data_IF_156979242601
#
_entry.id   IF_156979242601
#
_cell.length_a   1.000
_cell.length_b   1.000
_cell.length_c   1.000
_cell.angle_alpha   90.00
_cell.angle_beta   90.00
_cell.angle_gamma   90.00
#
_symmetry.space_group_name_H-M   'P 1'
#
loop_
_entity.id
_entity.type
_entity.pdbx_description
1 polymer ?
#
# COMPACT_ATOMS: atom_id res chain seq x y z
N UNK A 1 -7.71 -3.30 12.82
CA UNK A 1 -7.27 -4.40 12.40
C UNK A 1 -5.63 -4.39 12.35
N UNK A 2 -5.46 -5.81 13.18
CA UNK A 2 -3.96 -6.20 13.25
C UNK A 2 -3.64 -7.18 12.08
N UNK A 3 -2.94 -6.96 11.38
CA UNK A 3 -2.79 -7.98 9.89
C UNK A 3 -1.66 -8.60 10.38
N UNK A 4 -1.80 -10.10 10.13
CA UNK A 4 -0.99 -10.93 10.12
C UNK A 4 0.57 -10.92 10.20
N UNK A 5 1.44 -11.25 10.33
CA UNK A 5 2.96 -11.67 10.60
C UNK A 5 3.73 -12.34 9.60
N UNK A 6 2.74 -13.31 8.91
CA UNK A 6 3.12 -14.49 8.10
C UNK A 6 2.18 -15.15 7.22
N UNK A 7 2.23 -15.41 5.81
CA UNK A 7 1.13 -15.87 5.40
C UNK A 7 1.70 -17.03 4.38
N UNK A 8 0.86 -18.51 4.79
CA UNK A 8 1.17 -19.76 4.49
C UNK A 8 1.19 -19.53 2.73
N UNK A 9 2.22 -19.89 2.03
CA UNK A 9 2.63 -19.56 0.65
C UNK A 9 3.16 -18.79 0.09
N UNK A 10 3.56 -17.70 0.88
CA UNK A 10 4.11 -16.71 0.24
C UNK A 10 5.10 -16.40 -0.73
N UNK A 11 5.59 -17.55 -0.61
CA UNK A 11 7.22 -17.95 -1.45
C UNK A 11 7.02 -18.34 -2.60
N UNK A 12 5.26 -18.16 -2.68
CA UNK A 12 5.44 -18.71 -4.33
C UNK A 12 4.46 -17.79 -5.51
N UNK A 13 3.76 -16.74 -4.51
CA UNK A 13 3.44 -15.36 -5.06
C UNK A 13 4.29 -14.73 -5.69
N UNK A 14 3.87 -13.86 -6.82
CA UNK A 14 5.08 -12.96 -7.54
C UNK A 14 5.74 -11.88 -6.40
N UNK A 15 6.56 -11.45 -6.66
CA UNK A 15 7.42 -10.53 -6.08
C UNK A 15 7.58 -9.03 -6.94
N UNK A 16 6.89 -8.00 -5.61
CA UNK A 16 6.89 -6.89 -6.65
C UNK A 16 8.06 -5.91 -5.75
N UNK A 17 8.91 -5.26 -6.14
CA UNK A 17 10.33 -4.55 -5.59
C UNK A 17 10.28 -2.94 -6.48
N UNK A 18 10.01 -3.20 -7.86
CA UNK A 18 9.75 -2.13 -9.13
C UNK A 18 9.02 -2.51 -9.76
N UNK A 19 8.44 -1.15 -10.06
CA UNK A 19 7.44 -0.66 -11.24
C UNK A 19 7.12 -1.90 -12.62
N UNK A 20 8.53 -1.80 -12.69
CA UNK A 20 8.76 -3.07 -14.01
C UNK A 20 7.87 -4.30 -13.86
N UNK A 21 8.33 -4.83 -12.56
CA UNK A 21 7.69 -6.14 -11.97
C UNK A 21 6.48 -5.99 -12.15
N UNK A 22 5.12 -5.01 -11.81
CA UNK A 22 3.99 -4.94 -11.65
C UNK A 22 3.31 -4.96 -13.01
N UNK A 23 4.14 -4.91 -13.25
CA UNK A 23 3.37 -4.68 -15.07
C UNK A 23 2.10 -5.47 -15.30
N UNK A 24 2.86 -6.57 -14.95
CA UNK A 24 2.27 -8.07 -15.32
C UNK A 24 1.17 -8.74 -14.36
N UNK A 25 1.17 -7.48 -13.47
CA UNK A 25 0.12 -8.25 -11.99
C UNK A 25 -0.97 -7.55 -11.55
N UNK A 26 -1.58 -6.85 -12.59
CA UNK A 26 -2.69 -6.39 -12.33
C UNK A 26 -4.05 -7.59 -11.56
N UNK A 27 -4.59 -6.78 -10.84
CA UNK A 27 -5.72 -7.73 -10.07
C UNK A 27 -5.53 -9.33 -9.55
N UNK A 28 -3.84 -9.43 -9.22
CA UNK A 28 -3.62 -10.33 -8.61
C UNK A 28 -3.16 -10.30 -7.05
N UNK A 29 -3.06 -11.05 -6.69
CA UNK A 29 -2.05 -11.50 -5.62
C UNK A 29 -0.75 -11.63 -5.56
N UNK A 30 0.25 -10.98 -4.85
CA UNK A 30 1.47 -10.59 -4.89
C UNK A 30 1.99 -9.99 -3.30
N UNK A 31 3.42 -10.37 -3.75
CA UNK A 31 3.97 -9.81 -2.49
C UNK A 31 4.90 -8.57 -2.80
N UNK A 32 4.61 -7.24 -2.55
CA UNK A 32 5.66 -6.13 -2.45
C UNK A 32 6.57 -5.66 -1.95
N UNK A 33 7.58 -5.46 -1.96
CA UNK A 33 8.66 -5.65 -1.04
C UNK A 33 9.14 -3.72 -1.32
N UNK A 34 8.91 -3.00 -0.07
CA UNK A 34 9.71 -1.90 -0.47
C UNK A 34 10.04 -1.11 1.07
N UNK A 35 9.87 -0.03 1.04
CA UNK A 35 9.92 0.70 2.30
C UNK A 35 8.58 2.04 2.88
N UNK A 36 8.25 1.35 3.93
CA UNK A 36 6.85 1.61 4.69
C UNK A 36 6.76 3.21 5.55
N UNK A 37 6.24 4.33 4.23
CA UNK A 37 5.77 5.61 4.73
C UNK A 37 4.50 5.89 4.86
N UNK A 38 4.74 6.94 5.77
CA UNK A 38 3.39 7.70 5.97
C UNK A 38 2.82 8.71 4.81
N UNK A 39 1.99 8.66 4.25
CA UNK A 39 1.67 9.54 3.00
C UNK A 39 0.51 10.59 3.71
N UNK A 40 0.73 11.92 2.78
CA UNK A 40 -0.22 12.70 2.72
C UNK A 40 -1.36 13.02 1.42
N UNK A 41 -2.17 11.80 1.89
CA UNK A 41 -3.57 11.77 0.63
C UNK A 41 -4.10 12.82 0.25
N UNK A 42 -3.88 14.44 0.85
CA UNK A 42 -4.65 15.70 0.57
C UNK A 42 -3.63 15.72 -1.02
N UNK A 43 -2.69 15.43 -1.49
CA UNK A 43 -1.60 15.63 -2.42
C UNK A 43 -0.97 17.57 -2.99
N UNK A 44 -1.41 17.86 -1.58
CA UNK A 44 -1.18 19.29 -1.34
C UNK A 44 0.43 19.44 -1.86
N UNK A 45 0.79 20.07 -2.77
CA UNK A 45 2.71 20.55 -2.93
C UNK A 45 2.85 21.55 -1.84
N UNK A 46 2.28 22.17 -1.24
CA UNK A 46 2.54 23.12 -0.50
C UNK A 46 2.12 23.17 0.98
N UNK A 47 2.65 23.29 1.92
CA UNK A 47 2.44 23.32 3.44
C UNK A 47 3.18 22.49 4.16
N UNK A 48 2.79 22.18 5.64
CA UNK A 48 2.98 21.04 6.58
C UNK A 48 2.27 19.61 5.77
N UNK A 49 3.12 18.28 5.28
CA UNK A 49 2.32 17.20 5.20
C UNK A 49 1.26 16.89 6.52
N UNK A 50 0.29 16.45 6.28
CA UNK A 50 -0.55 16.04 7.10
C UNK A 50 -1.05 14.61 7.28
N UNK A 51 -0.38 13.33 8.33
CA UNK A 51 -0.91 12.38 8.21
C UNK A 51 -1.88 12.09 9.22
N UNK A 52 -3.15 11.13 8.41
CA UNK A 52 -3.76 10.87 9.18
C UNK A 52 -4.12 9.24 9.59
N UNK A 53 -2.83 8.80 9.25
CA UNK A 53 -2.54 7.12 9.43
C UNK A 53 -2.49 6.36 7.58
N UNK A 54 -2.56 7.59 6.70
CA UNK A 54 -2.59 6.89 5.24
C UNK A 54 -1.13 6.34 5.29
N UNK A 55 -0.70 5.40 4.51
CA UNK A 55 0.78 4.56 4.34
C UNK A 55 0.76 4.44 2.90
N UNK A 56 1.97 4.31 2.76
CA UNK A 56 2.55 3.93 1.06
C UNK A 56 3.72 3.00 1.33
N UNK A 57 3.75 2.08 0.76
CA UNK A 57 4.96 0.83 0.46
C UNK A 57 5.70 1.90 -0.65
N UNK A 58 7.02 2.27 -0.93
CA UNK A 58 7.72 2.91 -1.83
C UNK A 58 8.69 1.63 -2.15
N UNK A 59 8.34 1.34 -3.66
CA UNK A 59 9.61 0.55 -4.32
C UNK A 59 10.85 1.02 -4.57
N UNK A 60 11.47 0.47 -5.07
CA UNK A 60 13.26 0.39 -5.33
C UNK A 60 12.93 1.62 -6.60
N UNK A 61 11.99 1.65 -6.97
CA UNK A 61 11.98 2.85 -8.00
C UNK A 61 10.96 4.29 -7.71
N UNK A 62 11.13 4.48 -6.52
CA UNK A 62 10.43 5.28 -5.82
C UNK A 62 8.67 5.62 -6.14
N UNK A 63 8.40 4.45 -6.77
CA UNK A 63 6.96 4.38 -6.88
C UNK A 63 5.91 4.20 -5.93
N UNK A 64 5.17 5.07 -5.20
CA UNK A 64 4.11 4.99 -3.87
C UNK A 64 3.43 3.83 -4.40
N UNK A 65 3.15 3.13 -3.54
CA UNK A 65 1.81 1.70 -3.77
C UNK A 65 0.90 2.26 -2.26
N UNK A 66 -0.32 2.60 -2.78
CA UNK A 66 -1.23 2.55 -1.26
C UNK A 66 -1.91 1.45 -1.03
N UNK A 67 -2.05 1.40 0.60
CA UNK A 67 -2.27 0.04 1.37
C UNK A 67 -3.79 0.91 1.34
N UNK A 68 -4.59 0.15 0.77
CA UNK A 68 -6.44 0.31 0.39
C UNK A 68 -6.38 1.71 -0.24
N UNK A 69 -7.24 1.56 -1.45
CA UNK A 69 -7.87 3.11 -1.55
C UNK A 69 -8.27 4.11 -0.53
N UNK A 70 -8.06 5.47 -0.78
CA UNK A 70 -7.86 6.06 0.54
C UNK A 70 -9.38 5.88 0.91
N UNK A 71 -10.29 6.56 0.28
CA UNK A 71 -11.81 5.79 0.64
C UNK A 71 -12.68 4.98 1.41
N UNK A 72 -11.42 3.56 1.46
CA UNK A 72 -11.89 2.96 2.18
C UNK A 72 -11.33 2.89 4.23
N UNK A 73 -11.60 2.75 4.86
CA UNK A 73 -11.95 2.90 6.63
C UNK A 73 -10.48 1.84 6.83
N UNK A 74 -9.86 1.28 6.23
CA UNK A 74 -8.78 -0.01 6.39
C UNK A 74 -7.45 0.84 6.07
N UNK A 75 -7.50 2.00 5.10
CA UNK A 75 -6.71 2.66 4.39
C UNK A 75 -5.95 3.79 5.86
N UNK A 76 -6.84 3.58 6.68
CA UNK A 76 -6.34 4.18 7.86
C UNK A 76 -6.23 3.32 9.03
N UNK A 77 -4.54 3.31 8.92
CA UNK A 77 -3.63 2.35 9.46
C UNK A 77 -3.38 2.47 11.61
N UNK A 78 -3.38 1.49 11.92
CA UNK A 78 -3.72 1.64 13.45
C UNK A 78 -1.91 2.84 13.53
N UNK A 79 -2.24 3.47 14.54
CA UNK A 79 -0.55 3.84 15.07
C UNK A 79 0.24 3.02 15.52
N UNK A 80 0.19 2.10 15.93
CA UNK A 80 1.37 0.85 16.66
C UNK A 80 1.66 -0.02 15.73
N UNK A 81 0.99 0.05 14.26
CA UNK A 81 1.47 -0.59 13.54
C UNK A 81 2.37 0.32 12.47
N UNK A 82 2.02 1.49 12.45
CA UNK A 82 2.54 2.71 11.78
C UNK A 82 4.01 3.11 12.62
N UNK A 83 3.91 3.32 13.80
CA UNK A 83 5.40 3.17 14.98
C UNK A 83 5.99 2.11 14.34
N UNK A 84 5.75 0.95 14.89
CA UNK A 84 6.21 -0.59 14.27
C UNK A 84 7.21 -0.49 12.57
N UNK A 85 6.57 -0.07 11.77
CA UNK A 85 7.23 -0.15 10.56
C UNK A 85 7.67 0.95 9.57
N UNK A 86 7.31 2.41 10.19
CA UNK A 86 7.47 3.26 9.84
C UNK A 86 9.20 3.70 9.73
N UNK A 87 9.53 3.80 8.24
CA UNK A 87 10.95 3.99 7.54
C UNK A 87 11.79 2.64 7.10
N UNK A 88 11.20 1.53 7.85
CA UNK A 88 11.36 -0.05 7.64
C UNK A 88 11.39 -0.68 6.37
N UNK A 89 11.90 -1.19 5.92
CA UNK A 89 11.41 -2.20 4.49
C UNK A 89 10.66 -2.97 4.95
N UNK A 90 9.34 -3.29 4.68
CA UNK A 90 8.53 -4.67 4.65
C UNK A 90 8.05 -5.51 3.49
N UNK A 91 7.50 -6.09 3.60
CA UNK A 91 6.35 -7.35 3.19
C UNK A 91 5.06 -6.99 3.10
N UNK A 92 4.48 -6.98 1.90
CA UNK A 92 2.74 -6.38 2.17
C UNK A 92 2.00 -7.72 1.30
N UNK A 93 1.31 -8.66 1.53
CA UNK A 93 1.05 -9.52 0.72
C UNK A 93 -0.63 -8.60 0.54
N UNK A 94 -1.37 -8.91 -0.96
CA UNK A 94 -2.31 -8.11 -1.08
C UNK A 94 -2.37 -8.30 -2.67
N UNK A 95 -3.48 -7.89 -3.03
CA UNK A 95 -4.19 -7.49 -4.41
C UNK A 95 -3.91 -6.27 -5.20
N UNK A 96 -3.01 -6.57 -5.68
CA UNK A 96 -2.28 -5.57 -6.39
C UNK A 96 -3.21 -5.07 -7.42
N UNK A 97 -3.12 -3.66 -7.83
CA UNK A 97 -3.93 -2.68 -8.83
C UNK A 97 -3.08 -1.99 -9.26
N UNK A 98 -2.69 -1.72 -10.55
CA UNK A 98 -2.15 -0.23 -11.23
C UNK A 98 -2.62 0.66 -10.82
N UNK A 99 -3.72 1.00 -10.94
CA UNK A 99 -5.04 2.68 -10.49
C UNK A 99 -5.85 1.83 -8.83
N UNK A 100 -5.46 2.83 -8.03
CA UNK A 100 -6.68 2.53 -7.26
C UNK A 100 -8.31 2.63 -7.62
N UNK A 101 -8.95 1.84 -7.12
CA UNK A 101 -9.62 1.08 -7.12
C UNK A 101 -11.15 2.92 -7.12
N UNK A 102 -11.96 2.90 -7.74
CA UNK A 102 -12.62 4.02 -7.82
C UNK A 102 -13.84 4.10 -6.40
N UNK A 103 -13.54 5.20 -6.12
CA UNK A 103 -14.71 5.14 -4.81
C UNK A 103 -16.26 4.59 -5.24
N UNK A 104 -17.10 3.84 -5.19
CA UNK A 104 -18.34 3.46 -5.17
C UNK A 104 -19.23 4.81 -5.18
N UNK A 105 -18.93 5.64 -4.33
CA UNK A 105 -19.93 6.60 -4.14
C UNK A 105 -19.48 7.89 -4.64
N UNK A 106 -18.72 8.23 -5.84
CA UNK A 106 -17.93 9.30 -6.59
C UNK A 106 -17.48 9.98 -6.53
N UNK A 107 -16.13 9.86 -5.01
CA UNK A 107 -15.56 10.63 -4.56
C UNK A 107 -14.48 10.56 -5.49
N UNK A 108 -12.91 11.55 -5.27
CA UNK A 108 -11.80 11.35 -5.96
C UNK A 108 -11.27 10.05 -5.67
N UNK A 109 -10.68 9.48 -6.50
CA UNK A 109 -9.69 8.37 -6.39
C UNK A 109 -8.48 8.63 -7.00
N UNK A 110 -7.48 8.46 -6.09
CA UNK A 110 -5.96 8.56 -6.49
C UNK A 110 -5.61 7.89 -7.84
N UNK A 111 -4.69 8.05 -9.04
CA UNK A 111 -4.52 6.96 -10.17
C UNK A 111 -3.20 6.46 -9.74
N UNK A 112 -2.92 6.44 -8.54
CA UNK A 112 -1.51 5.77 -8.07
C UNK A 112 -1.64 4.18 -7.78
N UNK A 113 -0.83 3.22 -8.10
CA UNK A 113 -1.22 1.80 -7.38
C UNK A 113 -1.79 1.68 -6.09
N UNK A 114 -2.57 0.72 -5.91
CA UNK A 114 -2.79 0.26 -4.61
C UNK A 114 -2.78 -1.51 -4.63
N UNK A 115 -2.69 -1.79 -3.10
CA UNK A 115 -2.99 -2.51 -2.34
C UNK A 115 -4.11 -2.84 -1.96
N UNK A 116 -5.15 -3.97 -2.22
CA UNK A 116 -6.48 -4.43 -1.41
C UNK A 116 -6.31 -5.82 -0.57
N UNK A 117 -7.50 -6.14 -0.16
CA UNK A 117 -7.36 -7.29 0.51
C UNK A 117 -6.30 -7.79 0.90
N UNK A 118 -5.46 -7.16 1.85
CA UNK A 118 -4.03 -7.40 2.58
C UNK A 118 -4.30 -8.34 3.44
N UNK A 119 -3.73 -9.14 3.52
CA UNK A 119 -3.34 -10.58 3.94
C UNK A 119 -2.50 -10.58 4.94
N UNK A 120 -1.03 -10.41 4.54
CA UNK A 120 -0.16 -10.24 5.90
C UNK A 120 0.68 -8.68 5.69
N UNK A 121 1.20 -8.26 6.52
CA UNK A 121 2.10 -7.52 6.83
C UNK A 121 3.33 -7.30 7.81
N UNK A 122 4.73 -8.01 7.18
CA UNK A 122 5.37 -7.94 8.36
C UNK A 122 7.35 -7.26 7.87
#
# INVERSE_FOLDING_TARGET
MVLPDVYDGANTLPLITQWKEAEAHDGKLVRVVGKYIESDVRMKPIGTPRYVGHVSIVLADDVRVSLFPVWQREARRPQAEIHRFKDQEVEVIGIFYHQSPLDPSGGASPLSPCLTEIKALY
#
